data_IF_216799906367
#
_entry.id   IF_216799906367
#
_cell.length_a   1.000
_cell.length_b   1.000
_cell.length_c   1.000
_cell.angle_alpha   90.00
_cell.angle_beta   90.00
_cell.angle_gamma   90.00
#
_symmetry.space_group_name_H-M   'P 1'
#
loop_
_entity.id
_entity.type
_entity.pdbx_description
1 polymer ?
#
# COMPACT_ATOMS: atom_id res chain seq x y z
N UNK A 1 -72.48 91.51 31.37
CA UNK A 1 -73.51 91.26 29.89
C UNK A 1 -72.64 91.80 28.85
N UNK A 2 -71.64 91.08 27.90
CA UNK A 2 -71.57 91.61 26.68
C UNK A 2 -70.80 90.15 26.32
N UNK A 3 -70.94 89.96 24.88
CA UNK A 3 -69.97 89.33 23.59
C UNK A 3 -69.82 90.78 22.87
N UNK A 4 -68.92 90.36 21.99
CA UNK A 4 -68.95 89.80 21.13
C UNK A 4 -67.08 90.41 20.67
N UNK A 5 -66.94 89.07 19.42
CA UNK A 5 -66.25 89.31 18.33
C UNK A 5 -64.63 89.48 18.49
N UNK A 6 -63.68 88.29 17.84
CA UNK A 6 -63.14 88.23 16.00
C UNK A 6 -62.76 87.00 15.58
N UNK A 7 -62.35 86.80 14.35
CA UNK A 7 -61.80 85.56 13.45
C UNK A 7 -60.65 85.84 13.17
N UNK A 8 -59.70 84.69 13.20
CA UNK A 8 -58.71 84.82 12.15
C UNK A 8 -58.13 83.33 11.84
N UNK A 9 -58.47 82.59 10.58
CA UNK A 9 -57.84 82.18 9.48
C UNK A 9 -57.29 80.71 9.66
N UNK A 10 -57.95 79.69 9.67
CA UNK A 10 -56.97 78.59 8.85
C UNK A 10 -57.94 78.11 7.52
N UNK A 11 -57.91 78.07 6.54
CA UNK A 11 -58.66 77.01 5.66
C UNK A 11 -58.05 75.88 5.58
N UNK A 12 -58.92 74.79 5.45
CA UNK A 12 -58.16 73.23 5.13
C UNK A 12 -58.74 72.91 3.27
N UNK A 13 -57.20 72.92 2.58
CA UNK A 13 -57.50 72.78 1.21
C UNK A 13 -57.46 70.99 1.56
N UNK A 14 -58.81 70.97 0.70
CA UNK A 14 -59.16 69.39 0.93
C UNK A 14 -59.78 69.24 -0.64
N UNK A 15 -59.45 68.62 -1.43
CA UNK A 15 -60.39 67.80 -2.56
C UNK A 15 -59.68 67.09 -3.41
N UNK A 16 -58.21 67.08 -3.69
CA UNK A 16 -57.70 66.38 -4.43
C UNK A 16 -56.28 65.69 -4.39
N UNK A 17 -56.67 64.94 -3.24
CA UNK A 17 -55.35 63.99 -2.56
C UNK A 17 -55.98 62.56 -2.51
N UNK A 18 -57.39 62.11 -3.36
CA UNK A 18 -57.89 60.57 -3.43
C UNK A 18 -57.00 60.05 -4.46
N UNK A 19 -56.76 60.48 -5.61
CA UNK A 19 -56.30 60.23 -6.91
C UNK A 19 -54.44 59.93 -6.62
N UNK A 20 -54.07 60.92 -6.33
CA UNK A 20 -52.50 59.83 -5.71
C UNK A 20 -52.21 59.45 -4.42
N UNK A 21 -52.63 59.33 -3.79
CA UNK A 21 -52.91 58.50 -2.36
C UNK A 21 -52.85 56.50 -3.23
N UNK A 22 -53.88 56.64 -4.29
CA UNK A 22 -54.14 55.63 -4.60
C UNK A 22 -52.98 54.99 -5.66
N UNK A 23 -52.50 56.13 -6.37
CA UNK A 23 -51.13 55.98 -7.24
C UNK A 23 -49.88 55.61 -6.52
N UNK A 24 -49.43 56.12 -5.41
CA UNK A 24 -48.70 56.04 -4.64
C UNK A 24 -48.95 54.89 -3.76
N UNK A 25 -50.23 54.35 -3.30
CA UNK A 25 -50.31 52.77 -2.90
C UNK A 25 -49.60 52.02 -3.66
N UNK A 26 -50.76 51.76 -4.89
CA UNK A 26 -50.09 50.93 -5.88
C UNK A 26 -48.67 50.79 -6.13
N UNK A 27 -48.04 52.06 -6.16
CA UNK A 27 -46.60 52.14 -6.61
C UNK A 27 -46.05 51.14 -5.76
N UNK A 28 -46.08 51.48 -4.42
CA UNK A 28 -45.83 50.78 -2.97
C UNK A 28 -45.89 49.57 -3.18
N UNK A 29 -47.11 48.73 -3.55
CA UNK A 29 -47.41 47.61 -3.07
C UNK A 29 -47.04 46.69 -4.75
N UNK A 30 -46.72 47.58 -5.42
CA UNK A 30 -45.97 47.03 -6.83
C UNK A 30 -44.37 46.37 -6.48
N UNK A 31 -43.71 47.88 -5.58
CA UNK A 31 -42.58 47.21 -5.14
C UNK A 31 -42.37 46.15 -4.26
N UNK A 32 -42.97 46.52 -3.25
CA UNK A 32 -43.60 45.41 -2.23
C UNK A 32 -43.37 43.90 -2.73
N UNK A 33 -44.26 43.67 -3.68
CA UNK A 33 -44.63 42.73 -4.28
C UNK A 33 -42.96 41.93 -4.86
N UNK A 34 -42.57 42.52 -6.04
CA UNK A 34 -41.32 42.78 -6.45
C UNK A 34 -40.17 42.15 -5.54
N UNK A 35 -40.04 42.86 -4.56
CA UNK A 35 -39.10 42.91 -3.39
C UNK A 35 -39.79 41.71 -2.54
N UNK A 36 -40.93 40.83 -2.13
CA UNK A 36 -41.47 39.18 -1.75
C UNK A 36 -40.73 38.48 -2.68
N UNK A 37 -41.08 38.89 -3.91
CA UNK A 37 -40.98 37.88 -5.03
C UNK A 37 -39.78 37.51 -5.06
N UNK A 38 -38.26 38.26 -4.92
CA UNK A 38 -37.21 38.38 -5.38
C UNK A 38 -36.54 37.72 -3.79
N UNK A 39 -37.26 37.89 -2.52
CA UNK A 39 -36.62 37.26 -1.33
C UNK A 39 -37.16 36.01 -1.42
N UNK A 40 -38.31 35.68 -1.84
CA UNK A 40 -38.96 34.24 -2.01
C UNK A 40 -38.07 33.33 -3.02
N UNK A 41 -37.71 33.84 -4.02
CA UNK A 41 -36.43 33.12 -5.27
C UNK A 41 -35.72 32.92 -4.30
N UNK A 42 -34.46 33.82 -4.00
CA UNK A 42 -33.29 33.72 -2.92
C UNK A 42 -33.54 32.96 -2.31
N UNK A 43 -34.36 32.75 -1.19
CA UNK A 43 -34.19 31.66 0.31
C UNK A 43 -34.48 29.88 -0.72
N UNK A 44 -35.88 30.08 -1.26
CA UNK A 44 -35.91 28.93 -1.97
C UNK A 44 -34.93 28.23 -3.15
N UNK A 45 -34.08 29.49 -3.95
CA UNK A 45 -32.84 28.83 -4.37
C UNK A 45 -31.75 28.22 -3.12
N UNK A 46 -31.68 29.10 -2.56
CA UNK A 46 -30.30 29.14 -1.12
C UNK A 46 -30.69 27.96 -0.45
N UNK A 47 -32.39 27.08 -0.06
CA UNK A 47 -32.67 26.25 0.10
C UNK A 47 -32.28 24.83 -0.84
N UNK A 48 -32.48 25.54 -1.42
CA UNK A 48 -32.28 23.73 -2.54
C UNK A 48 -30.76 23.98 -2.90
N UNK A 49 -29.95 24.70 -2.85
CA UNK A 49 -28.38 24.71 -2.80
C UNK A 49 -28.00 23.76 -1.57
N UNK A 50 -27.94 24.50 -0.31
CA UNK A 50 -28.09 23.71 1.04
C UNK A 50 -28.10 22.14 1.02
N UNK A 51 -29.50 21.72 0.52
CA UNK A 51 -30.11 20.43 0.39
C UNK A 51 -29.33 19.70 -0.93
N UNK A 52 -28.63 20.27 -1.78
CA UNK A 52 -28.22 19.35 -2.63
C UNK A 52 -26.61 19.44 -1.83
N UNK A 53 -26.13 20.41 -1.29
CA UNK A 53 -24.92 19.87 -0.96
C UNK A 53 -24.56 18.85 0.34
N UNK A 54 -25.80 19.08 0.94
CA UNK A 54 -25.72 17.87 1.68
C UNK A 54 -26.02 16.18 1.20
N UNK A 55 -26.97 16.33 0.34
CA UNK A 55 -27.03 15.26 -0.55
C UNK A 55 -26.18 14.22 -1.27
N UNK A 56 -25.30 15.90 -1.58
CA UNK A 56 -23.71 15.69 -2.70
C UNK A 56 -22.79 15.32 -1.51
N UNK A 57 -22.53 15.29 -0.28
CA UNK A 57 -21.86 14.94 1.24
C UNK A 57 -22.11 13.43 1.55
N UNK A 58 -23.54 13.46 1.39
CA UNK A 58 -24.23 11.54 1.81
C UNK A 58 -24.33 10.59 0.52
N UNK A 59 -24.15 11.25 -0.66
CA UNK A 59 -23.63 10.25 -1.77
C UNK A 59 -22.08 10.26 -1.79
N UNK A 60 -21.10 11.02 -1.51
CA UNK A 60 -20.01 11.03 -1.70
C UNK A 60 -19.30 9.82 -0.50
N UNK A 61 -19.91 9.87 0.90
CA UNK A 61 -19.67 9.10 1.43
C UNK A 61 -20.11 7.71 1.01
N UNK A 62 -21.42 7.35 0.64
CA UNK A 62 -21.90 6.01 0.24
C UNK A 62 -21.12 5.33 -0.78
N UNK A 63 -20.67 6.51 -1.96
CA UNK A 63 -19.72 6.20 -2.84
C UNK A 63 -18.67 5.55 -2.46
N UNK A 64 -18.04 6.09 -1.23
CA UNK A 64 -16.44 5.55 -0.32
C UNK A 64 -16.47 4.63 0.22
N UNK A 65 -17.89 3.92 1.17
CA UNK A 65 -18.42 3.19 1.50
C UNK A 65 -18.16 1.63 0.51
N UNK A 66 -18.74 1.76 -0.89
CA UNK A 66 -18.58 1.06 -1.57
C UNK A 66 -17.28 0.76 -2.05
N UNK A 67 -16.25 1.76 -2.35
CA UNK A 67 -15.10 1.35 -2.42
C UNK A 67 -14.35 0.97 -1.37
N UNK A 68 -14.49 1.31 -0.60
CA UNK A 68 -13.80 0.39 0.80
C UNK A 68 -13.90 -0.94 0.74
N UNK A 69 -15.54 -1.26 0.76
CA UNK A 69 -16.10 -2.59 0.50
C UNK A 69 -15.32 -3.60 -0.61
N UNK A 70 -15.24 -2.49 -1.17
CA UNK A 70 -15.09 -3.51 -2.74
C UNK A 70 -13.30 -3.93 -2.83
N UNK A 71 -12.82 -2.84 -2.15
CA UNK A 71 -10.95 -3.15 -1.66
C UNK A 71 -10.98 -4.06 -0.95
N UNK A 72 -11.59 -4.03 0.11
CA UNK A 72 -11.25 -4.98 0.97
C UNK A 72 -11.99 -6.80 0.53
N UNK A 73 -12.67 -6.98 -0.02
CA UNK A 73 -13.45 -8.12 -0.75
C UNK A 73 -12.96 -8.67 -1.47
N UNK A 74 -11.78 -7.72 -2.04
CA UNK A 74 -10.83 -7.80 -3.51
C UNK A 74 -9.40 -8.54 -2.95
N UNK A 75 -8.76 -7.63 -1.27
CA UNK A 75 -8.40 -8.03 -0.94
C UNK A 75 -8.18 -9.55 -0.44
N UNK A 76 -9.32 -9.63 0.34
CA UNK A 76 -9.90 -11.42 0.61
C UNK A 76 -9.29 -12.34 -0.69
N UNK A 77 -10.05 -11.76 -1.49
CA UNK A 77 -9.69 -13.00 -2.82
C UNK A 77 -8.04 -13.39 -2.63
N UNK A 78 -6.78 -12.67 -2.84
CA UNK A 78 -5.69 -12.97 -2.74
C UNK A 78 -5.31 -13.85 -1.51
N UNK A 79 -5.59 -14.08 -0.19
CA UNK A 79 -5.63 -15.20 0.78
C UNK A 79 -5.80 -16.35 -0.03
N UNK A 80 -6.20 -17.01 -1.47
CA UNK A 80 -6.76 -18.06 -2.06
C UNK A 80 -6.20 -18.10 -3.54
N UNK A 81 -5.86 -17.03 -3.96
CA UNK A 81 -5.64 -17.30 -5.45
C UNK A 81 -4.97 -15.97 -5.87
N UNK A 82 -3.99 -16.32 -7.22
CA UNK A 82 -3.24 -15.13 -7.51
C UNK A 82 -4.05 -14.06 -8.52
N UNK A 83 -5.02 -14.16 -8.99
CA UNK A 83 -5.60 -13.31 -9.71
C UNK A 83 -6.97 -13.65 -9.34
N UNK A 84 -7.91 -12.50 -9.09
CA UNK A 84 -9.42 -12.83 -9.41
C UNK A 84 -9.98 -13.50 -10.35
N UNK A 85 -11.01 -14.42 -10.16
CA UNK A 85 -11.89 -15.05 -11.20
C UNK A 85 -13.00 -13.87 -11.58
N UNK A 86 -13.40 -14.23 -12.49
CA UNK A 86 -14.50 -13.27 -13.35
C UNK A 86 -16.02 -13.36 -12.28
N UNK A 87 -15.97 -14.47 -11.67
CA UNK A 87 -16.42 -14.70 -11.10
C UNK A 87 -16.86 -13.84 -9.62
N UNK A 88 -15.87 -14.04 -9.32
CA UNK A 88 -15.40 -13.63 -7.83
C UNK A 88 -15.56 -11.85 -8.03
N UNK A 89 -15.25 -11.38 -9.13
CA UNK A 89 -14.92 -9.92 -9.59
C UNK A 89 -16.88 -9.75 -9.33
N UNK A 90 -17.32 -10.43 -10.26
CA UNK A 90 -19.16 -10.31 -10.00
C UNK A 90 -19.49 -10.10 -8.54
N UNK A 91 -18.93 -11.13 -7.91
CA UNK A 91 -19.55 -11.33 -5.98
C UNK A 91 -19.28 -9.59 -5.73
N UNK A 92 -17.92 -9.31 -5.79
CA UNK A 92 -17.67 -7.92 -5.36
C UNK A 92 -17.90 -6.48 -5.50
N UNK A 93 -18.37 -6.95 -6.70
CA UNK A 93 -19.54 -5.73 -7.24
C UNK A 93 -20.63 -5.60 -6.69
N UNK A 94 -21.29 -6.92 -7.06
CA UNK A 94 -22.91 -7.18 -6.20
C UNK A 94 -23.16 -6.70 -5.16
N UNK A 95 -21.95 -7.52 -3.69
CA UNK A 95 -22.14 -6.83 -2.17
C UNK A 95 -21.87 -5.57 -2.18
N UNK A 96 -20.94 -4.55 -3.00
CA UNK A 96 -21.16 -3.53 -2.52
C UNK A 96 -21.95 -2.60 -2.82
N UNK A 97 -22.51 -2.86 -4.02
CA UNK A 97 -23.81 -2.58 -4.40
C UNK A 97 -24.92 -2.45 -3.64
N UNK A 98 -24.94 -3.57 -2.53
CA UNK A 98 -26.21 -4.31 -1.76
C UNK A 98 -25.58 -3.13 -0.35
N UNK A 99 -25.22 -2.36 -0.20
CA UNK A 99 -24.92 -1.31 0.52
C UNK A 99 -25.75 -0.32 0.79
N UNK A 100 -26.59 -0.33 -0.47
CA UNK A 100 -27.61 0.72 -0.85
C UNK A 100 -29.61 -0.14 -0.40
N UNK A 101 -28.99 -1.48 0.11
CA UNK A 101 -30.38 -1.90 0.62
C UNK A 101 -30.25 -2.25 1.98
N UNK A 102 -31.67 -1.82 2.89
CA UNK A 102 -31.48 -1.69 4.10
C UNK A 102 -31.74 -3.50 4.57
N UNK A 103 -30.42 -3.70 5.38
CA UNK A 103 -31.06 -4.85 6.17
C UNK A 103 -32.12 -4.74 7.06
N UNK A 104 -33.00 -5.43 7.00
CA UNK A 104 -34.57 -4.81 7.72
C UNK A 104 -34.07 -5.58 8.96
N UNK A 105 -33.13 -6.37 9.61
CA UNK A 105 -32.71 -7.09 10.46
C UNK A 105 -31.52 -6.48 11.16
N UNK A 106 -31.01 -5.37 10.83
CA UNK A 106 -29.43 -4.97 11.42
C UNK A 106 -30.05 -3.68 12.52
N UNK A 107 -29.75 -4.44 13.91
CA UNK A 107 -29.88 -2.93 14.51
C UNK A 107 -28.51 -2.46 15.09
N UNK A 108 -27.27 -2.49 13.92
CA UNK A 108 -26.26 -1.69 13.79
C UNK A 108 -26.55 0.34 12.87
N UNK A 109 -26.27 0.86 13.55
CA UNK A 109 -26.89 2.28 13.45
C UNK A 109 -26.09 2.86 11.55
N UNK A 110 -25.08 2.24 11.61
CA UNK A 110 -24.05 2.57 10.03
C UNK A 110 -25.31 1.54 8.81
N UNK A 111 -25.41 2.48 8.30
CA UNK A 111 -25.92 2.04 6.68
C UNK A 111 -27.78 1.84 6.65
N UNK A 112 -27.98 3.31 6.78
CA UNK A 112 -29.37 4.07 6.23
C UNK A 112 -28.50 5.12 4.89
N UNK A 113 -28.65 4.31 3.92
CA UNK A 113 -28.83 4.62 2.47
C UNK A 113 -30.21 4.80 2.24
N UNK A 114 -30.93 5.82 2.64
CA UNK A 114 -32.29 5.69 2.40
C UNK A 114 -32.47 6.85 1.31
N UNK A 115 -32.92 5.88 0.40
CA UNK A 115 -33.32 6.36 -0.98
C UNK A 115 -32.10 6.74 -2.35
N UNK A 116 -30.80 6.04 -1.80
CA UNK A 116 -29.80 5.88 -2.51
C UNK A 116 -29.79 5.13 -4.04
N UNK A 117 -29.16 5.16 -5.07
CA UNK A 117 -28.85 3.65 -5.31
C UNK A 117 -27.15 3.85 -5.89
N UNK A 118 -26.65 2.80 -5.59
CA UNK A 118 -25.41 2.76 -5.66
C UNK A 118 -24.61 1.64 -6.75
N UNK A 119 -24.10 2.00 -7.34
CA UNK A 119 -23.81 1.05 -8.71
C UNK A 119 -22.05 1.32 -8.54
N UNK A 120 -22.26 -0.46 -8.90
CA UNK A 120 -20.20 -0.19 -8.49
C UNK A 120 -19.95 -0.49 -10.45
N UNK A 121 -18.44 -0.87 -10.62
CA UNK A 121 -18.02 -1.55 -11.69
C UNK A 121 -16.69 -2.22 -10.88
N UNK A 122 -16.53 -2.84 -11.58
CA UNK A 122 -14.58 -3.13 -11.74
C UNK A 122 -14.13 -3.65 -13.06
N UNK A 123 -13.28 -3.17 -13.31
CA UNK A 123 -12.68 -3.11 -14.65
C UNK A 123 -11.20 -3.45 -14.60
N UNK A 124 -11.05 -4.62 -14.98
CA UNK A 124 -9.54 -5.12 -15.45
C UNK A 124 -9.17 -4.54 -16.63
N UNK A 125 -7.85 -3.64 -16.64
CA UNK A 125 -7.53 -2.75 -17.83
C UNK A 125 -6.58 -3.56 -18.71
N UNK A 126 -7.13 -3.04 -19.90
CA UNK A 126 -6.96 -4.31 -20.87
C UNK A 126 -5.09 -3.94 -21.56
N UNK A 127 -4.42 -3.85 -20.82
CA UNK A 127 -2.83 -4.00 -20.47
C UNK A 127 -2.87 -5.45 -20.62
N UNK A 128 -2.06 -5.81 -21.88
CA UNK A 128 -1.01 -6.83 -21.77
C UNK A 128 0.03 -6.91 -20.48
N UNK A 129 -0.14 -7.60 -19.50
CA UNK A 129 0.33 -7.64 -18.45
C UNK A 129 2.06 -7.22 -18.60
N UNK A 130 2.27 -6.14 -18.25
CA UNK A 130 3.58 -5.70 -18.14
C UNK A 130 4.74 -5.64 -17.46
N UNK A 131 5.73 -6.34 -18.12
CA UNK A 131 6.86 -6.35 -17.02
C UNK A 131 7.64 -5.53 -16.40
N UNK A 132 7.52 -4.75 -15.37
CA UNK A 132 7.66 -3.61 -14.73
C UNK A 132 8.34 -4.26 -13.66
N UNK A 133 9.62 -2.69 -13.46
CA UNK A 133 10.34 -3.36 -11.99
C UNK A 133 9.72 -2.20 -11.31
N UNK A 134 9.33 -2.87 -9.88
CA UNK A 134 8.72 -2.61 -8.64
C UNK A 134 9.79 -0.94 -8.10
N UNK A 135 9.41 0.32 -7.81
CA UNK A 135 10.18 1.30 -7.32
C UNK A 135 10.32 1.42 -5.92
N UNK A 136 9.05 1.17 -5.41
CA UNK A 136 8.74 1.25 -4.05
C UNK A 136 8.13 0.18 -3.25
N UNK A 137 8.06 -0.21 -1.74
CA UNK A 137 8.17 -1.32 -1.00
C UNK A 137 8.94 -1.85 -0.69
N UNK A 138 8.70 -3.37 0.34
CA UNK A 138 9.52 -4.30 0.41
C UNK A 138 10.31 -5.21 -0.95
N UNK A 139 9.23 -4.83 -1.93
CA UNK A 139 9.32 -5.79 -2.97
C UNK A 139 10.15 -5.19 -4.28
N UNK A 140 10.99 -3.74 -3.79
CA UNK A 140 11.28 -2.86 -4.39
C UNK A 140 12.68 -3.42 -5.58
N UNK A 141 12.76 -2.90 -6.75
CA UNK A 141 13.89 -3.53 -7.40
C UNK A 141 13.05 -5.03 -8.16
N UNK A 142 12.14 -5.37 -7.59
CA UNK A 142 11.87 -6.76 -7.88
C UNK A 142 10.90 -5.87 -9.74
N UNK A 143 11.30 -7.56 -10.37
CA UNK A 143 10.31 -7.57 -11.55
C UNK A 143 8.72 -7.94 -11.60
N UNK A 144 8.07 -7.66 -12.22
CA UNK A 144 6.38 -8.40 -11.73
C UNK A 144 5.74 -8.01 -12.95
N UNK A 145 4.58 -9.18 -13.36
CA UNK A 145 3.70 -8.91 -14.18
C UNK A 145 2.68 -8.06 -13.39
N UNK A 146 2.36 -6.94 -13.81
CA UNK A 146 1.33 -6.21 -13.27
C UNK A 146 0.08 -6.24 -13.93
N UNK A 147 -0.99 -6.34 -13.24
CA UNK A 147 -2.21 -6.47 -13.51
C UNK A 147 -3.65 -5.07 -12.59
N UNK A 148 -3.64 -4.01 -13.54
CA UNK A 148 -4.67 -3.01 -12.96
C UNK A 148 -6.03 -3.53 -12.89
N UNK A 149 -6.61 -2.73 -11.67
CA UNK A 149 -8.06 -2.87 -11.79
C UNK A 149 -8.69 -1.80 -11.28
N UNK A 150 -9.65 -1.23 -11.96
CA UNK A 150 -10.10 0.39 -11.95
C UNK A 150 -11.49 -0.23 -11.21
N UNK A 151 -11.45 0.38 -10.26
CA UNK A 151 -12.85 -0.05 -9.33
C UNK A 151 -13.96 1.54 -9.43
N UNK A 152 -14.87 1.58 -9.98
CA UNK A 152 -15.85 2.78 -9.79
C UNK A 152 -17.37 2.50 -9.22
N UNK A 153 -17.34 3.49 -8.06
CA UNK A 153 -18.59 3.32 -7.68
C UNK A 153 -19.44 4.74 -7.71
N UNK A 154 -20.72 4.56 -8.06
CA UNK A 154 -21.32 5.93 -8.72
C UNK A 154 -22.84 5.62 -7.84
N UNK A 155 -22.58 6.74 -6.65
CA UNK A 155 -24.88 6.69 -5.72
C UNK A 155 -25.25 8.14 -6.48
N UNK A 156 -26.45 7.27 -6.78
CA UNK A 156 -27.20 8.21 -7.36
C UNK A 156 -28.39 8.72 -5.76
N UNK A 157 -28.54 9.97 -5.57
CA UNK A 157 -29.63 10.40 -4.32
C UNK A 157 -31.09 10.38 -5.21
N UNK A 158 -32.16 10.54 -4.11
CA UNK A 158 -33.29 10.26 -4.18
C UNK A 158 -33.66 11.29 -5.29
N UNK A 159 -33.14 12.70 -5.18
CA UNK A 159 -33.51 13.44 -6.20
C UNK A 159 -32.26 13.90 -7.51
N UNK A 160 -31.37 12.72 -7.81
CA UNK A 160 -31.17 12.95 -8.76
C UNK A 160 -29.30 13.46 -8.44
N UNK A 161 -29.29 14.06 -7.60
CA UNK A 161 -27.68 14.06 -7.22
C UNK A 161 -26.56 12.81 -7.40
N UNK A 162 -25.49 13.25 -8.30
CA UNK A 162 -24.96 11.69 -8.43
C UNK A 162 -23.40 12.09 -8.03
N UNK A 163 -22.94 10.95 -7.43
CA UNK A 163 -21.25 11.03 -7.14
C UNK A 163 -20.88 9.89 -7.84
N UNK A 164 -19.49 10.48 -8.45
CA UNK A 164 -18.63 9.17 -8.66
C UNK A 164 -17.29 8.83 -8.19
N UNK A 165 -17.10 8.08 -7.46
CA UNK A 165 -15.58 7.57 -7.22
C UNK A 165 -14.91 6.53 -7.98
N UNK A 166 -13.67 6.69 -8.56
CA UNK A 166 -12.81 5.88 -8.84
C UNK A 166 -11.62 5.59 -8.55
N UNK A 167 -10.99 4.47 -7.93
CA UNK A 167 -9.90 3.80 -7.57
C UNK A 167 -9.30 3.01 -8.39
N UNK A 168 -7.88 3.05 -8.91
CA UNK A 168 -7.09 1.99 -9.75
C UNK A 168 -5.98 1.16 -8.40
N UNK A 169 -6.41 -0.07 -8.25
CA UNK A 169 -5.42 -1.00 -7.45
C UNK A 169 -4.44 -2.12 -8.53
N UNK A 170 -3.48 -2.28 -8.13
CA UNK A 170 -2.30 -3.26 -8.58
C UNK A 170 -2.43 -4.62 -7.96
N UNK A 171 -2.23 -5.80 -8.86
CA UNK A 171 -1.86 -6.77 -8.47
C UNK A 171 -0.50 -7.16 -8.91
N UNK A 172 0.37 -7.21 -8.23
CA UNK A 172 1.70 -6.91 -8.97
C UNK A 172 2.24 -8.73 -8.42
N UNK A 173 2.30 -9.17 -9.65
CA UNK A 173 2.78 -10.97 -9.51
C UNK A 173 4.10 -11.13 -9.19
N UNK A 174 5.10 -11.20 -8.83
CA UNK A 174 6.26 -11.34 -8.91
C UNK A 174 6.69 -12.76 -8.64
N UNK A 175 7.39 -13.39 -10.00
CA UNK A 175 8.19 -14.47 -9.85
C UNK A 175 9.21 -14.85 -9.02
N UNK A 176 8.83 -15.93 -8.38
CA UNK A 176 9.93 -16.01 -7.58
C UNK A 176 11.62 -16.63 -8.17
N UNK A 177 12.09 -16.91 -9.22
CA UNK A 177 12.69 -16.98 -9.75
C UNK A 177 13.63 -15.93 -10.27
N UNK A 178 13.56 -14.90 -9.82
CA UNK A 178 14.41 -14.23 -9.95
C UNK A 178 15.18 -13.83 -8.69
N UNK A 179 14.97 -14.78 -7.88
CA UNK A 179 16.23 -14.34 -6.57
C UNK A 179 17.21 -16.11 -6.97
N UNK A 180 18.64 -15.47 -7.12
CA UNK A 180 19.37 -16.88 -7.17
C UNK A 180 19.66 -17.73 -6.19
N UNK A 181 19.92 -16.53 -5.01
CA UNK A 181 19.64 -17.57 -3.84
C UNK A 181 18.38 -16.50 -2.78
N UNK A 182 17.53 -17.60 -2.11
CA UNK A 182 16.57 -16.71 -0.86
C UNK A 182 16.29 -17.80 0.33
N UNK A 183 17.03 -16.95 1.74
CA UNK A 183 16.93 -17.65 2.26
C UNK A 183 15.64 -17.39 3.81
N UNK A 184 14.58 -18.03 4.06
CA UNK A 184 13.73 -17.57 5.28
C UNK A 184 14.92 -17.26 6.89
N UNK A 185 15.89 -17.82 6.61
CA UNK A 185 16.84 -17.81 7.84
C UNK A 185 18.40 -17.06 7.73
N UNK A 186 19.38 -17.73 8.18
CA UNK A 186 21.05 -17.19 8.11
C UNK A 186 21.51 -17.66 6.34
N UNK A 187 22.31 -16.86 5.66
CA UNK A 187 23.01 -17.29 4.59
C UNK A 187 24.43 -17.31 5.18
N UNK A 188 25.24 -18.23 4.67
CA UNK A 188 26.67 -18.21 5.44
C UNK A 188 27.45 -18.95 3.51
N UNK A 189 28.57 -17.82 3.47
CA UNK A 189 29.42 -18.10 2.41
C UNK A 189 30.68 -18.44 2.85
N UNK A 190 31.11 -19.41 3.26
CA UNK A 190 32.71 -19.85 2.96
C UNK A 190 32.61 -20.55 1.68
N UNK A 191 33.49 -20.21 0.60
CA UNK A 191 33.81 -20.71 -0.59
C UNK A 191 35.10 -20.83 -0.11
N UNK A 192 35.56 -22.33 -0.63
CA UNK A 192 37.09 -22.53 -0.90
C UNK A 192 37.09 -22.13 -2.06
N UNK A 193 36.80 -22.37 -3.57
CA UNK A 193 37.62 -22.35 -4.60
C UNK A 193 36.69 -21.02 -5.06
N UNK A 194 37.06 -20.28 -6.08
CA UNK A 194 35.75 -19.01 -6.50
C UNK A 194 34.76 -19.43 -6.81
N UNK A 195 33.82 -18.55 -6.36
CA UNK A 195 32.13 -18.92 -6.34
C UNK A 195 31.49 -17.44 -7.28
N UNK A 196 30.65 -17.29 -7.89
CA UNK A 196 29.67 -16.13 -8.79
C UNK A 196 28.65 -16.42 -8.88
N UNK A 197 27.88 -15.79 -8.10
CA UNK A 197 26.25 -16.00 -8.12
C UNK A 197 25.89 -14.67 -8.96
N UNK A 198 25.13 -15.17 -9.78
CA UNK A 198 24.48 -14.45 -11.13
C UNK A 198 23.31 -13.74 -10.80
N UNK A 199 22.55 -13.82 -9.87
CA UNK A 199 21.73 -13.94 -9.54
C UNK A 199 20.69 -13.21 -7.82
N UNK A 200 19.54 -12.71 -7.64
CA UNK A 200 19.59 -11.58 -6.47
C UNK A 200 19.52 -12.76 -4.90
N UNK A 201 20.32 -11.88 -4.50
CA UNK A 201 20.36 -12.98 -3.06
C UNK A 201 19.50 -12.42 -1.88
N UNK A 202 19.08 -12.98 -1.47
CA UNK A 202 18.41 -12.42 0.30
C UNK A 202 18.15 -13.13 1.07
N UNK A 203 18.76 -12.52 2.62
CA UNK A 203 17.91 -13.39 3.62
C UNK A 203 17.13 -12.47 4.41
N UNK A 204 16.18 -13.23 4.97
CA UNK A 204 15.32 -12.94 6.42
C UNK A 204 15.61 -12.55 7.26
N UNK A 205 16.81 -12.98 7.67
CA UNK A 205 18.29 -13.13 8.92
C UNK A 205 19.99 -12.74 8.56
N UNK A 206 20.70 -12.38 9.31
CA UNK A 206 22.14 -12.46 8.54
C UNK A 206 22.53 -12.71 7.86
N UNK A 207 23.35 -12.49 7.22
CA UNK A 207 24.92 -12.82 6.02
C UNK A 207 26.03 -12.99 6.60
N UNK A 208 26.29 -14.40 6.80
CA UNK A 208 27.67 -14.07 6.76
C UNK A 208 28.69 -14.60 5.44
N UNK A 209 29.67 -13.82 5.87
CA UNK A 209 31.06 -13.45 4.71
C UNK A 209 32.04 -13.90 4.78
N UNK A 210 32.57 -15.23 4.68
CA UNK A 210 33.85 -15.43 5.36
C UNK A 210 34.43 -16.37 3.77
N UNK A 211 35.00 -15.26 2.53
CA UNK A 211 35.70 -15.81 1.86
C UNK A 211 37.41 -16.60 2.12
N UNK A 212 37.60 -17.72 1.40
CA UNK A 212 38.75 -18.53 1.42
C UNK A 212 39.22 -18.25 -0.18
N UNK A 213 38.63 -17.47 -0.94
CA UNK A 213 39.18 -17.38 -1.93
C UNK A 213 37.75 -15.92 -2.62
N UNK A 214 37.67 -15.29 -4.15
CA UNK A 214 36.66 -14.88 -4.59
C UNK A 214 35.03 -15.25 -4.26
N UNK A 215 34.54 -14.32 -3.40
CA UNK A 215 33.40 -14.80 -3.59
C UNK A 215 32.73 -13.64 -4.78
N UNK A 216 31.81 -13.93 -6.08
CA UNK A 216 31.01 -12.55 -6.50
C UNK A 216 29.74 -13.08 -6.45
N UNK A 217 29.04 -11.17 -5.55
CA UNK A 217 27.79 -11.47 -6.18
C UNK A 217 27.19 -10.57 -7.21
N UNK A 218 26.65 -10.33 -8.29
CA UNK A 218 26.11 -10.18 -9.85
C UNK A 218 25.48 -8.96 -9.64
N UNK A 219 24.07 -9.44 -9.35
CA UNK A 219 22.83 -8.52 -8.39
C UNK A 219 22.75 -8.34 -7.30
N UNK A 220 21.76 -7.53 -6.73
CA UNK A 220 21.23 -7.37 -5.63
C UNK A 220 21.38 -8.12 -4.48
N UNK A 221 21.69 -7.61 -3.32
CA UNK A 221 22.07 -8.55 -2.44
C UNK A 221 21.35 -7.94 -1.00
N UNK A 222 20.78 -8.27 -0.47
CA UNK A 222 19.15 -8.04 0.58
C UNK A 222 19.31 -8.97 1.79
N UNK A 223 19.48 -8.19 2.57
CA UNK A 223 19.37 -8.58 4.32
C UNK A 223 19.03 -8.07 5.40
N UNK A 224 17.63 -8.72 6.07
CA UNK A 224 17.07 -7.50 6.85
C UNK A 224 17.60 -7.91 8.30
N UNK A 225 18.93 -9.04 8.44
CA UNK A 225 19.43 -8.48 9.20
C UNK A 225 20.94 -7.94 9.32
N UNK A 226 22.02 -8.32 9.73
CA UNK A 226 23.42 -7.95 9.07
C UNK A 226 24.37 -8.63 8.29
N UNK A 227 25.07 -7.98 7.47
CA UNK A 227 25.96 -8.69 6.86
C UNK A 227 27.42 -8.66 7.75
N UNK A 228 27.89 -10.08 8.14
CA UNK A 228 29.27 -10.33 9.18
C UNK A 228 30.06 -10.38 8.33
N UNK A 229 31.53 -9.70 8.11
CA UNK A 229 32.62 -9.99 7.63
C UNK A 229 33.46 -10.73 8.36
N UNK A 230 34.57 -12.15 8.24
CA UNK A 230 35.22 -12.39 8.97
C UNK A 230 35.12 -12.89 10.32
N UNK A 231 33.54 -13.75 10.45
CA UNK A 231 32.97 -14.35 11.90
C UNK A 231 32.12 -15.39 11.01
N UNK A 232 32.32 -16.47 11.34
CA UNK A 232 31.41 -17.70 10.98
C UNK A 232 30.42 -17.84 12.08
N UNK A 233 29.07 -18.20 11.79
CA UNK A 233 27.98 -18.09 12.45
C UNK A 233 27.90 -18.59 13.47
N UNK A 234 28.74 -19.52 14.20
CA UNK A 234 29.81 -20.21 15.30
C UNK A 234 30.21 -19.63 16.39
N UNK A 235 30.39 -17.98 15.54
CA UNK A 235 31.18 -17.19 16.59
C UNK A 235 32.35 -17.30 16.40
N UNK A 236 32.88 -18.41 15.72
CA UNK A 236 34.75 -18.23 15.14
C UNK A 236 35.28 -17.57 14.46
N UNK A 237 36.40 -16.36 14.71
CA UNK A 237 36.80 -15.64 14.00
C UNK A 237 37.35 -16.13 12.46
N UNK A 238 37.66 -16.07 11.40
CA UNK A 238 38.51 -16.18 10.31
C UNK A 238 39.20 -14.96 9.91
N UNK A 239 40.53 -15.58 9.97
CA UNK A 239 41.34 -14.76 9.13
C UNK A 239 40.72 -14.40 7.70
N UNK A 240 40.80 -13.17 7.26
CA UNK A 240 40.48 -12.75 5.95
C UNK A 240 41.60 -11.83 4.93
N UNK A 241 42.99 -12.80 5.04
CA UNK A 241 43.86 -12.84 4.57
C UNK A 241 43.80 -13.26 3.15
N UNK A 242 42.71 -14.51 3.06
CA UNK A 242 42.83 -15.56 2.01
C UNK A 242 41.74 -15.16 1.18
N UNK A 243 40.86 -14.31 0.86
CA UNK A 243 39.69 -14.12 -0.04
C UNK A 243 38.99 -13.17 -0.03
N UNK A 244 38.62 -12.29 -0.93
CA UNK A 244 37.51 -11.14 -1.07
C UNK A 244 36.12 -11.74 -1.98
N UNK A 245 35.38 -10.94 -1.00
CA UNK A 245 34.12 -10.42 -1.31
C UNK A 245 34.12 -9.67 -2.75
N UNK A 246 33.07 -10.01 -3.51
CA UNK A 246 32.96 -8.70 -4.31
C UNK A 246 31.54 -8.43 -4.83
N UNK A 247 30.90 -7.29 -4.70
CA UNK A 247 29.62 -7.27 -5.21
C UNK A 247 29.83 -6.41 -6.80
N UNK A 248 29.03 -6.34 -7.48
CA UNK A 248 28.99 -5.41 -9.03
C UNK A 248 27.83 -3.97 -8.28
N UNK A 249 28.35 -3.59 -8.79
CA UNK A 249 27.57 -2.08 -8.84
C UNK A 249 26.61 -2.18 -10.09
N UNK A 250 25.61 -0.50 -10.39
CA UNK A 250 24.60 -0.62 -11.37
C UNK A 250 24.99 -0.64 -12.26
N UNK A 251 26.72 -0.44 -13.21
CA UNK A 251 27.43 -0.62 -14.45
C UNK A 251 28.03 -1.78 -13.99
N UNK A 252 27.78 -2.69 -13.64
CA UNK A 252 28.48 -3.96 -13.61
C UNK A 252 29.88 -4.28 -13.54
N UNK A 253 30.60 -3.59 -12.33
CA UNK A 253 31.66 -3.43 -12.04
C UNK A 253 31.68 -4.37 -10.89
N UNK A 254 32.95 -4.81 -10.77
CA UNK A 254 33.18 -5.74 -9.39
C UNK A 254 34.06 -4.66 -8.31
N UNK A 255 32.81 -4.62 -7.53
CA UNK A 255 33.89 -3.61 -6.24
C UNK A 255 34.15 -4.50 -4.87
N UNK A 256 35.27 -4.96 -4.83
CA UNK A 256 36.07 -5.23 -3.60
C UNK A 256 35.61 -4.70 -2.27
N UNK A 257 35.23 -5.95 -1.04
CA UNK A 257 34.17 -5.14 0.23
C UNK A 257 34.92 -6.40 0.88
N UNK A 258 35.71 -5.57 1.92
CA UNK A 258 36.75 -6.38 3.56
C UNK A 258 35.76 -6.24 4.30
N UNK A 259 34.28 -5.95 4.63
CA UNK A 259 34.12 -4.90 5.53
C UNK A 259 32.53 -5.48 5.48
N UNK A 260 31.47 -5.78 6.49
CA UNK A 260 30.32 -5.48 6.78
C UNK A 260 29.82 -4.39 8.11
N UNK A 261 28.58 -4.55 8.18
CA UNK A 261 27.94 -3.96 9.25
C UNK A 261 28.55 -4.63 10.70
N UNK A 262 28.67 -6.03 10.49
CA UNK A 262 29.93 -6.23 12.09
C UNK A 262 30.79 -7.25 11.26
N UNK A 263 31.82 -6.82 11.93
CA UNK A 263 33.31 -7.49 11.83
C UNK A 263 33.60 -8.33 12.90
N UNK A 264 34.15 -9.48 12.43
CA UNK A 264 34.60 -10.41 13.69
C UNK A 264 36.18 -10.01 14.49
N UNK A 265 36.83 -9.73 13.38
CA UNK A 265 37.98 -9.12 14.69
C UNK A 265 38.68 -8.07 14.21
N UNK A 266 39.41 -7.62 15.04
CA UNK A 266 39.71 -6.33 14.76
C UNK A 266 41.19 -6.14 14.28
N UNK A 267 41.43 -7.34 14.01
CA UNK A 267 42.66 -7.63 13.67
C UNK A 267 43.15 -7.67 11.61
N UNK A 268 41.23 -7.85 11.17
CA UNK A 268 41.37 -8.56 9.37
C UNK A 268 42.14 -6.74 9.02
N UNK A 269 42.92 -7.26 8.44
CA UNK A 269 44.14 -6.22 7.49
C UNK A 269 43.24 -4.74 7.32
N UNK A 270 43.37 -3.78 8.31
CA UNK A 270 43.77 -2.45 7.30
C UNK A 270 41.94 -1.64 6.53
N UNK A 271 41.44 -0.99 7.15
CA UNK A 271 40.92 -0.14 6.85
C UNK A 271 40.83 0.86 8.41
N UNK A 272 41.92 1.54 8.78
CA UNK A 272 41.44 1.73 10.40
C UNK A 272 40.39 2.81 10.40
N UNK A 273 39.25 2.31 11.52
CA UNK A 273 38.09 3.12 11.41
C UNK A 273 38.29 3.34 12.88
N UNK A 274 38.06 4.34 13.22
CA UNK A 274 38.02 4.30 15.06
C UNK A 274 36.43 3.80 15.45
N UNK A 275 36.41 3.13 16.60
CA UNK A 275 35.91 2.15 17.55
C UNK A 275 35.27 2.81 18.34
N UNK A 276 34.27 4.23 17.78
CA UNK A 276 33.65 4.93 19.06
C UNK A 276 32.55 4.20 19.32
N UNK A 277 32.41 3.77 20.63
CA UNK A 277 31.02 2.82 21.33
C UNK A 277 29.59 3.22 20.61
N UNK A 278 29.24 3.01 19.23
CA UNK A 278 28.69 3.25 18.58
C UNK A 278 27.01 2.19 18.52
N UNK A 279 26.10 2.56 19.60
CA UNK A 279 25.00 2.28 19.78
C UNK A 279 24.34 1.82 18.40
N UNK A 280 23.76 0.55 18.15
CA UNK A 280 23.17 0.13 17.05
C UNK A 280 24.20 -1.01 16.51
N UNK A 281 24.79 -1.64 16.80
CA UNK A 281 26.07 -2.73 16.22
C UNK A 281 25.17 -3.95 17.15
N UNK A 282 25.27 -5.33 16.93
CA UNK A 282 24.64 -6.78 17.36
C UNK A 282 25.18 -6.51 18.68
N UNK A 283 24.41 -6.93 19.74
CA UNK A 283 23.97 -6.70 21.13
C UNK A 283 25.23 -5.27 21.56
N UNK A 284 24.68 -4.09 22.65
CA UNK A 284 24.73 -3.27 23.24
C UNK A 284 23.58 -3.74 24.51
N UNK A 285 22.94 -4.84 24.07
CA UNK A 285 22.27 -5.23 25.45
C UNK A 285 21.90 -6.44 25.57
N UNK A 286 22.23 -7.56 26.68
CA UNK A 286 22.23 -8.74 26.66
C UNK A 286 20.83 -9.13 26.35
N UNK A 287 19.75 -8.91 25.62
CA UNK A 287 18.19 -8.90 25.30
C UNK A 287 17.68 -9.10 24.01
N UNK A 288 18.60 -8.79 23.61
CA UNK A 288 18.44 -9.39 22.01
C UNK A 288 18.35 -11.10 21.46
N UNK A 289 17.53 -11.46 22.13
CA UNK A 289 17.51 -13.14 22.36
C UNK A 289 17.22 -13.98 20.85
N UNK A 290 17.85 -13.38 19.54
CA UNK A 290 18.26 -14.30 18.30
C UNK A 290 18.80 -15.04 18.15
N UNK A 291 18.79 -16.52 18.51
CA UNK A 291 19.42 -17.97 18.92
C UNK A 291 20.39 -18.09 17.68
N UNK A 292 21.46 -17.50 17.80
CA UNK A 292 23.10 -18.23 17.07
C UNK A 292 23.00 -17.13 16.29
N UNK A 293 23.33 -15.42 16.72
CA UNK A 293 24.20 -14.24 16.31
C UNK A 293 25.41 -14.32 17.29
N UNK A 294 26.34 -14.66 16.48
CA UNK A 294 27.55 -14.24 17.63
C UNK A 294 27.78 -13.22 18.08
N UNK A 295 28.86 -12.54 18.88
CA UNK A 295 29.28 -11.52 19.82
C UNK A 295 30.34 -10.72 18.55
N UNK A 296 30.21 -9.44 18.03
CA UNK A 296 31.47 -9.02 16.85
C UNK A 296 31.13 -7.63 17.29
N UNK A 297 31.79 -6.79 16.45
CA UNK A 297 32.36 -5.18 16.64
C UNK A 297 31.43 -4.44 15.52
N UNK A 298 30.70 -3.58 15.98
CA UNK A 298 29.91 -2.73 15.31
C UNK A 298 30.83 -1.89 14.00
N UNK A 299 30.02 -1.78 12.71
CA UNK A 299 30.60 -1.11 11.50
C UNK A 299 29.58 -0.45 10.89
N UNK A 300 28.34 -0.51 11.21
CA UNK A 300 27.06 0.02 10.57
C UNK A 300 26.94 0.94 9.62
N UNK A 301 27.67 2.17 10.71
CA UNK A 301 27.90 3.36 10.01
C UNK A 301 28.50 3.73 8.71
N UNK A 302 29.95 3.38 8.82
CA UNK A 302 31.06 3.01 7.67
C UNK A 302 30.83 1.95 7.01
N UNK A 303 30.13 0.49 7.39
CA UNK A 303 29.30 -0.10 5.85
C UNK A 303 28.32 1.05 5.40
N UNK A 304 27.35 1.35 5.76
CA UNK A 304 26.00 2.05 5.00
C UNK A 304 26.63 3.09 4.28
N UNK A 305 27.59 3.60 4.86
CA UNK A 305 28.35 4.96 4.10
C UNK A 305 28.88 4.22 3.04
N UNK A 306 29.66 3.29 3.10
CA UNK A 306 30.70 2.74 2.37
C UNK A 306 29.72 1.93 0.61
N UNK A 307 28.20 1.36 1.32
CA UNK A 307 27.60 0.71 0.22
C UNK A 307 27.06 2.04 -0.41
N UNK A 308 26.09 2.66 0.38
CA UNK A 308 25.54 4.24 -0.02
C UNK A 308 26.90 4.79 -1.58
N UNK A 309 27.68 4.92 -1.12
CA UNK A 309 29.10 5.71 -1.83
C UNK A 309 29.09 4.44 -3.12
N UNK A 310 29.65 3.40 -3.01
CA UNK A 310 30.30 2.56 -3.48
C UNK A 310 29.26 1.44 -4.72
N UNK A 311 28.16 1.08 -3.81
CA UNK A 311 27.08 0.56 -4.42
C UNK A 311 25.37 0.72 -4.05
N UNK A 312 25.34 2.00 -4.59
CA UNK A 312 23.83 2.51 -4.53
C UNK A 312 23.17 1.73 -5.15
N UNK A 313 21.82 1.08 -4.57
CA UNK A 313 21.01 -0.06 -4.58
C UNK A 313 21.43 -1.55 -5.07
N UNK A 314 22.79 -1.49 -4.60
CA UNK A 314 23.26 -3.00 -4.91
C UNK A 314 22.89 -3.61 -3.56
N UNK A 315 23.51 -3.47 -2.93
CA UNK A 315 23.68 -3.72 -1.69
C UNK A 315 23.00 -3.38 -0.37
N UNK A 316 22.19 -3.56 0.11
CA UNK A 316 21.36 -3.29 1.55
C UNK A 316 20.95 -4.26 2.32
N UNK A 317 21.34 -3.60 3.86
CA UNK A 317 21.08 -4.53 5.54
C UNK A 317 19.92 -3.26 6.17
N UNK A 318 19.04 -4.68 6.88
CA UNK A 318 18.11 -4.35 7.37
C UNK A 318 16.92 -3.74 6.29
N UNK A 319 16.99 -4.45 5.10
CA UNK A 319 16.04 -4.69 4.14
C UNK A 319 14.28 -5.05 4.86
N UNK A 320 13.34 -4.71 4.20
CA UNK A 320 11.89 -5.69 4.78
C UNK A 320 12.07 -7.14 4.58
N UNK A 321 11.12 -7.49 5.92
CA UNK A 321 11.26 -9.14 5.39
C UNK A 321 10.26 -9.74 4.10
N UNK A 322 10.89 -10.41 3.36
CA UNK A 322 10.26 -10.83 2.20
C UNK A 322 9.45 -12.23 2.40
N UNK A 323 8.36 -12.28 2.74
CA UNK A 323 7.43 -13.71 2.33
C UNK A 323 7.05 -14.20 1.19
N UNK A 324 7.33 -15.61 1.33
CA UNK A 324 7.33 -16.17 -0.46
C UNK A 324 4.99 -16.19 -0.06
N UNK A 325 4.66 -15.98 -0.69
CA UNK A 325 2.95 -16.02 -1.12
C UNK A 325 2.65 -17.55 -0.16
N UNK A 326 3.16 -18.73 -0.49
CA UNK A 326 2.92 -20.02 0.64
C UNK A 326 2.79 -19.85 2.15
N UNK A 327 4.17 -18.96 2.33
CA UNK A 327 3.91 -19.13 3.80
C UNK A 327 3.41 -18.10 4.89
N UNK A 328 2.23 -17.28 3.93
CA UNK A 328 1.07 -16.31 4.72
C UNK A 328 0.23 -17.57 5.14
N UNK A 329 0.30 -18.66 5.02
CA UNK A 329 -0.65 -19.81 5.04
C UNK A 329 0.18 -20.41 6.55
N UNK A 330 0.97 -20.27 7.03
CA UNK A 330 2.08 -21.01 8.21
C UNK A 330 2.57 -22.03 6.99
N UNK A 331 2.51 -22.73 5.76
CA UNK A 331 3.25 -23.55 5.18
C UNK A 331 4.52 -22.94 4.87
N UNK A 332 5.64 -24.13 4.98
CA UNK A 332 6.86 -23.91 5.18
C UNK A 332 7.45 -24.38 3.45
N UNK A 333 8.22 -23.38 3.17
CA UNK A 333 8.44 -22.88 1.87
C UNK A 333 8.57 -24.58 1.28
N UNK A 334 9.50 -25.39 1.89
CA UNK A 334 9.76 -26.09 0.93
C UNK A 334 9.06 -27.31 0.70
N UNK A 335 7.62 -27.02 1.43
CA UNK A 335 6.44 -27.94 0.78
C UNK A 335 6.02 -27.95 -0.71
N UNK A 336 6.49 -26.33 -1.31
CA UNK A 336 6.41 -26.52 -2.65
C UNK A 336 6.92 -27.79 -3.63
N UNK A 337 8.37 -28.04 -3.27
CA UNK A 337 9.03 -29.20 -4.42
C UNK A 337 8.54 -30.48 -3.81
N UNK A 338 8.41 -30.38 -2.67
CA UNK A 338 7.97 -31.91 -1.80
C UNK A 338 6.66 -32.37 -2.31
N UNK A 339 6.72 -33.80 -2.36
CA UNK A 339 5.66 -34.42 -2.48
C UNK A 339 4.61 -34.09 -1.31
N UNK A 340 3.49 -33.97 -1.73
CA UNK A 340 2.23 -33.86 -1.34
C UNK A 340 1.77 -35.24 0.38
N UNK A 341 1.01 -34.41 1.17
CA UNK A 341 1.54 -35.65 2.85
C UNK A 341 0.11 -36.68 2.13
N UNK A 342 -0.18 -37.97 3.11
CA UNK A 342 -1.07 -38.71 2.48
C UNK A 342 -2.45 -37.82 3.70
N UNK A 343 -3.75 -38.10 2.46
CA UNK A 343 -4.70 -37.17 2.93
C UNK A 343 -4.92 -35.36 2.73
N UNK A 344 -3.93 -35.07 2.13
CA UNK A 344 -3.86 -33.60 1.96
C UNK A 344 -5.12 -33.68 0.65
N UNK A 345 -5.80 -32.46 0.53
CA UNK A 345 -6.90 -32.44 -0.72
C UNK A 345 -6.85 -31.87 -1.50
N UNK A 346 -6.15 -31.79 -2.37
CA UNK A 346 -6.15 -31.35 -3.86
C UNK A 346 -7.13 -30.51 -4.38
N UNK A 347 -8.06 -30.52 -4.34
CA UNK A 347 -9.17 -29.35 -4.37
C UNK A 347 -9.22 -28.43 -3.70
N UNK A 348 -9.15 -28.14 -2.23
CA UNK A 348 -9.10 -27.20 -1.99
C UNK A 348 -8.08 -26.66 -1.13
N UNK A 349 -7.00 -27.24 -1.18
CA UNK A 349 -5.65 -26.69 -0.33
C UNK A 349 -4.32 -26.18 -1.61
N UNK A 350 -4.86 -24.71 -1.31
CA UNK A 350 -4.00 -23.79 -1.99
C UNK A 350 -2.22 -24.46 -2.22
N UNK A 351 -1.74 -25.52 -0.56
CA UNK A 351 -0.71 -25.71 -0.66
C UNK A 351 -0.58 -26.89 -1.92
N UNK A 352 -1.46 -27.73 -1.69
CA UNK A 352 -1.40 -29.02 -2.50
C UNK A 352 -1.45 -28.12 -4.32
N UNK A 353 -2.41 -27.23 -4.28
CA UNK A 353 -2.59 -26.86 -6.07
C UNK A 353 -1.23 -26.34 -6.68
N UNK A 354 -0.62 -25.47 -4.88
CA UNK A 354 0.47 -24.72 -5.92
C UNK A 354 2.26 -25.61 -5.69
N UNK A 355 2.31 -26.78 -5.31
CA UNK A 355 3.12 -27.97 -5.36
C UNK A 355 3.59 -28.62 -7.00
N UNK A 356 5.04 -27.67 -7.57
CA UNK A 356 5.04 -28.02 -8.66
C UNK A 356 5.30 -29.63 -8.74
N UNK A 357 5.38 -30.49 -7.94
CA UNK A 357 4.98 -32.15 -7.90
C UNK A 357 3.48 -32.62 -8.66
N UNK A 358 2.33 -32.02 -8.29
CA UNK A 358 1.21 -31.98 -8.87
C UNK A 358 1.08 -30.97 -10.23
N UNK A 359 2.23 -29.99 -10.38
CA UNK A 359 2.15 -29.51 -11.78
C UNK A 359 2.43 -29.90 -13.38
N UNK A 360 3.86 -30.77 -12.87
CA UNK A 360 4.27 -31.85 -13.65
C UNK A 360 3.68 -32.66 -14.94
N UNK A 361 3.17 -32.26 -16.05
CA UNK A 361 2.89 -33.45 -17.06
C UNK A 361 3.57 -34.54 -16.84
N UNK A 362 4.91 -34.65 -16.80
CA UNK A 362 5.23 -35.82 -17.48
C UNK A 362 6.16 -37.07 -16.09
N UNK A 363 5.22 -38.02 -15.93
CA UNK A 363 5.91 -38.58 -14.65
C UNK A 363 6.46 -40.03 -15.43
N UNK A 364 7.78 -40.10 -15.25
CA UNK A 364 8.59 -41.55 -15.86
C UNK A 364 8.37 -42.21 -14.92
N UNK A 365 7.89 -43.06 -14.27
CA UNK A 365 8.21 -44.23 -13.30
C UNK A 365 8.86 -45.50 -13.65
N UNK A 366 10.19 -45.23 -13.15
CA UNK A 366 11.21 -46.38 -13.58
C UNK A 366 10.65 -47.55 -12.62
N UNK A 367 10.08 -48.47 -13.06
CA UNK A 367 9.12 -50.09 -12.53
C UNK A 367 10.59 -50.81 -12.51
#
# INVERSE_FOLDING_TARGET
MIKPFFKKFINPISQDQKGATLLIAALILALLTVFVATALINTSSSGISINNDARTKNSFYASYAALEKMSKEFSDVFTANLSPTPSQLTTIKANAAALATPDANSSDPAVIVKGMVIKTDIRKADFASTGITLTNGPYSGLKTLREEYVFTATTTSNSGVTVQLSRSLYNNLIPIFQFGIFSTRHLEFYNGPPFNFGGRVHANRDIYLTPQDITRFTDRVTTVGQITYGKLRNGTDRDMTDGDVQFANKAGTYITVRQGSVKGSSTAAAIPYSITNSSGGPNVTPSDPRPGHPSGFSNATAFNNFITTNLPGQVFVKAPVLKLPIQNTNNRPIEIIRRGLPGEDFATSILAQSRFYNKAGLRITLS
#
